data_IF_591167736900
#
_entry.id   IF_591167736900
#
_cell.length_a   1.000
_cell.length_b   1.000
_cell.length_c   1.000
_cell.angle_alpha   90.00
_cell.angle_beta   90.00
_cell.angle_gamma   90.00
#
_symmetry.space_group_name_H-M   'P 1'
#
loop_
_entity.id
_entity.type
_entity.pdbx_description
1 polymer ?
#
# COMPACT_ATOMS: atom_id res chain seq x y z
N UNK A 1 16.18 7.73 -10.12
CA UNK A 1 15.98 6.59 -9.99
C UNK A 1 17.42 6.18 -11.18
N UNK A 2 18.07 7.50 -11.49
CA UNK A 2 19.60 7.29 -12.12
C UNK A 2 20.87 6.82 -10.30
N UNK A 3 20.11 7.41 -9.78
CA UNK A 3 21.40 6.88 -8.35
C UNK A 3 21.06 5.31 -7.32
N UNK A 4 19.87 4.80 -7.88
CA UNK A 4 19.73 4.04 -7.72
C UNK A 4 20.46 2.44 -8.37
N UNK A 5 20.23 2.86 -9.88
CA UNK A 5 20.68 2.03 -10.79
C UNK A 5 22.32 2.07 -11.17
N UNK A 6 22.99 3.29 -10.84
CA UNK A 6 24.25 3.20 -10.09
C UNK A 6 24.93 2.43 -9.44
N UNK A 7 23.99 2.52 -8.08
CA UNK A 7 24.13 1.48 -6.64
C UNK A 7 24.08 0.58 -7.22
N UNK A 8 23.36 0.09 -7.50
CA UNK A 8 22.77 -1.83 -8.13
C UNK A 8 24.29 -2.03 -9.05
N UNK A 9 24.59 -1.24 -10.05
CA UNK A 9 25.74 -1.69 -11.12
C UNK A 9 27.24 -1.67 -10.17
N UNK A 10 27.48 -0.75 -9.18
CA UNK A 10 28.35 -0.87 -8.56
C UNK A 10 28.60 -1.97 -7.31
N UNK A 11 27.04 -2.30 -6.86
CA UNK A 11 27.37 -3.03 -6.13
C UNK A 11 27.40 -4.21 -6.12
N UNK A 12 27.17 -4.88 -8.03
CA UNK A 12 27.29 -6.36 -8.49
C UNK A 12 28.69 -6.19 -9.28
N UNK A 13 29.01 -4.87 -9.46
CA UNK A 13 30.44 -5.42 -9.69
C UNK A 13 31.49 -5.78 -8.51
N UNK A 14 31.15 -5.62 -7.24
CA UNK A 14 31.73 -6.16 -6.41
C UNK A 14 31.09 -7.52 -5.74
N UNK A 15 30.31 -7.83 -6.73
CA UNK A 15 29.32 -9.61 -6.38
C UNK A 15 28.67 -9.41 -5.24
N UNK A 16 28.13 -8.01 -4.69
CA UNK A 16 27.16 -7.70 -4.02
C UNK A 16 25.83 -7.64 -4.47
N UNK A 17 24.95 -8.49 -3.42
CA UNK A 17 23.68 -8.98 -4.02
C UNK A 17 22.60 -7.43 -3.23
N UNK A 18 21.70 -6.94 -3.43
CA UNK A 18 20.77 -5.93 -3.09
C UNK A 18 19.27 -6.79 -2.88
N UNK A 19 18.98 -6.63 -1.54
CA UNK A 19 17.66 -7.09 -1.16
C UNK A 19 16.78 -5.95 -1.01
N UNK A 20 15.95 -5.93 -1.62
CA UNK A 20 14.72 -4.85 -0.93
C UNK A 20 13.34 -5.07 -0.26
N UNK A 21 13.23 -4.23 0.52
CA UNK A 21 11.73 -4.28 1.12
C UNK A 21 10.27 -4.25 0.43
N UNK A 22 9.67 -5.34 0.32
CA UNK A 22 8.35 -4.97 -0.57
C UNK A 22 7.36 -5.09 0.67
N UNK A 23 6.91 -3.67 0.57
CA UNK A 23 5.74 -3.52 1.32
C UNK A 23 4.40 -3.68 0.68
N UNK A 24 3.82 -4.49 0.52
CA UNK A 24 2.56 -4.50 -0.09
C UNK A 24 1.01 -4.73 0.82
N UNK A 25 0.73 -4.38 2.12
CA UNK A 25 -0.17 -4.55 3.00
C UNK A 25 -0.73 -3.27 2.77
N UNK A 26 -0.37 -2.68 2.66
CA UNK A 26 -0.60 -0.42 2.62
C UNK A 26 0.18 0.07 1.82
N UNK A 27 -0.16 1.65 1.66
CA UNK A 27 0.66 2.38 1.00
C UNK A 27 0.17 3.88 1.80
N UNK A 28 1.10 4.71 1.36
CA UNK A 28 0.66 5.79 2.11
C UNK A 28 -0.25 6.59 1.39
N UNK A 29 -1.13 6.98 2.55
CA UNK A 29 -2.57 8.07 2.01
C UNK A 29 -2.23 8.88 1.12
N UNK A 30 -0.84 9.67 0.90
CA UNK A 30 -0.89 10.38 -0.06
C UNK A 30 -0.77 9.79 -1.51
N UNK A 31 -0.54 8.06 -1.24
CA UNK A 31 -0.38 7.68 -2.57
C UNK A 31 -1.43 7.57 -3.93
N UNK A 32 -1.36 7.63 -5.24
CA UNK A 32 -2.21 8.53 -5.97
C UNK A 32 -3.06 7.79 -6.46
N UNK A 33 -2.86 6.10 -5.62
CA UNK A 33 -4.38 5.16 -5.66
C UNK A 33 -5.22 5.82 -4.60
N UNK A 34 -4.73 6.28 -3.34
CA UNK A 34 -5.31 6.29 -2.30
C UNK A 34 -5.79 7.50 -2.43
N UNK A 35 -5.79 8.74 -2.82
CA UNK A 35 -6.07 10.23 -3.26
C UNK A 35 -7.03 10.39 -4.01
N UNK A 36 -7.04 9.29 -4.89
CA UNK A 36 -8.09 9.24 -6.16
C UNK A 36 -9.21 8.80 -5.98
N UNK A 37 -9.00 7.92 -4.92
CA UNK A 37 -9.97 6.63 -4.06
C UNK A 37 -10.78 8.10 -3.09
N UNK A 38 -10.12 8.84 -2.11
CA UNK A 38 -10.67 9.50 -1.10
C UNK A 38 -11.74 10.88 -1.51
N UNK A 39 -12.63 10.68 -0.95
CA UNK A 39 -13.99 11.88 -1.38
C UNK A 39 -14.24 11.46 -2.57
N UNK A 40 -13.99 10.12 -3.34
CA UNK A 40 -14.70 9.85 -4.77
C UNK A 40 -15.15 8.34 -4.61
N UNK A 41 -16.52 8.34 -3.84
CA UNK A 41 -16.89 6.87 -4.35
C UNK A 41 -16.87 5.81 -5.35
N UNK A 42 -17.20 6.53 -7.03
CA UNK A 42 -17.05 6.14 -8.36
C UNK A 42 -15.64 6.35 -8.99
N UNK A 43 -14.69 6.55 -7.94
CA UNK A 43 -13.20 6.27 -8.44
C UNK A 43 -12.54 5.12 -8.59
N UNK A 44 -12.27 4.63 -9.95
CA UNK A 44 -11.61 3.48 -10.57
C UNK A 44 -10.95 2.74 -9.18
N UNK A 45 -10.29 3.58 -8.71
CA UNK A 45 -8.74 2.99 -7.27
C UNK A 45 -9.64 2.91 -6.15
N UNK A 46 -11.47 2.94 -5.66
CA UNK A 46 -11.89 2.85 -4.68
C UNK A 46 -11.89 1.58 -3.70
N UNK A 47 -12.28 0.71 -5.13
CA UNK A 47 -11.56 -0.99 -4.20
C UNK A 47 -10.44 -1.35 -4.30
N UNK A 48 -9.67 -0.37 -4.59
CA UNK A 48 -7.74 -0.54 -3.95
C UNK A 48 -8.11 -0.81 -2.65
N UNK A 49 -8.30 -0.06 -1.64
CA UNK A 49 -8.54 0.18 -0.35
C UNK A 49 -10.16 -0.96 0.45
N UNK A 50 -9.90 -1.02 1.75
CA UNK A 50 -10.82 -1.32 2.65
C UNK A 50 -11.99 -0.66 3.14
N UNK A 51 -13.20 -0.29 2.40
CA UNK A 51 -14.26 1.05 2.94
C UNK A 51 -15.13 0.49 3.83
N UNK A 52 -16.04 0.88 4.96
CA UNK A 52 -16.88 0.70 5.56
C UNK A 52 -17.96 1.99 5.71
N UNK A 53 -18.76 1.53 5.34
CA UNK A 53 -20.39 2.57 5.70
C UNK A 53 -20.20 3.52 7.67
N UNK A 54 -19.99 4.34 7.67
CA UNK A 54 -20.28 5.28 8.76
C UNK A 54 -21.98 4.78 8.99
N UNK A 55 -22.02 3.84 10.43
CA UNK A 55 -23.48 2.96 10.51
C UNK A 55 -23.83 4.13 11.86
N UNK A 56 -22.67 4.96 11.97
CA UNK A 56 -23.09 5.87 13.45
C UNK A 56 -22.25 5.09 14.17
N UNK A 57 -21.54 4.45 14.15
CA UNK A 57 -20.46 3.47 14.92
C UNK A 57 -19.18 3.09 14.07
N UNK A 58 -18.17 2.91 14.65
CA UNK A 58 -17.06 1.97 14.10
C UNK A 58 -17.08 0.70 13.65
N UNK A 59 -16.72 0.82 12.29
CA UNK A 59 -17.24 -0.72 11.31
C UNK A 59 -16.61 -2.08 12.28
N UNK A 60 -16.09 -2.06 13.31
CA UNK A 60 -15.86 -3.16 14.34
C UNK A 60 -14.83 -2.49 15.46
N UNK A 61 -14.46 -3.20 16.00
CA UNK A 61 -13.93 -2.90 17.40
C UNK A 61 -12.14 -3.02 17.21
N UNK A 62 -11.40 -3.37 15.78
CA UNK A 62 -10.22 -3.26 15.48
C UNK A 62 -9.23 -2.62 15.91
N UNK A 63 -8.62 -2.37 16.36
CA UNK A 63 -7.40 -1.55 17.08
C UNK A 63 -6.04 -1.50 16.35
N UNK A 64 -5.93 -0.43 15.55
CA UNK A 64 -4.41 -0.36 15.27
C UNK A 64 -3.49 -0.98 15.49
N UNK A 65 -2.20 -1.43 15.14
CA UNK A 65 -0.94 -1.76 15.84
C UNK A 65 -0.05 -0.44 16.59
N UNK A 66 -0.42 0.40 16.28
CA UNK A 66 0.52 2.02 16.47
C UNK A 66 -0.64 2.71 17.58
N UNK A 67 -1.96 2.08 18.27
CA UNK A 67 -3.07 2.60 19.28
C UNK A 67 -4.40 3.21 18.05
N UNK A 68 -5.40 3.31 18.85
CA UNK A 68 -6.42 3.75 18.70
C UNK A 68 -7.51 3.24 17.82
N UNK A 69 -8.49 3.42 17.31
CA UNK A 69 -9.00 2.64 16.25
C UNK A 69 -8.36 2.51 14.76
N UNK A 70 -8.47 1.17 14.30
CA UNK A 70 -8.11 0.81 12.54
C UNK A 70 -8.53 1.26 11.74
N UNK A 71 -9.97 2.25 11.90
CA UNK A 71 -10.94 2.36 11.24
C UNK A 71 -10.53 4.34 11.35
N UNK A 72 -10.54 4.87 9.85
CA UNK A 72 -10.14 6.21 10.09
C UNK A 72 -11.91 6.69 8.99
N UNK A 73 -12.15 7.65 9.42
CA UNK A 73 -13.35 8.42 8.74
C UNK A 73 -12.58 9.43 7.38
N UNK A 74 -13.17 8.90 6.39
CA UNK A 74 -13.60 10.13 5.09
C UNK A 74 -14.65 10.68 4.83
N UNK A 75 -14.64 11.74 5.88
CA UNK A 75 -15.87 12.54 6.02
C UNK A 75 -16.52 13.15 4.70
N UNK A 76 -16.09 13.46 3.44
CA UNK A 76 -16.43 13.44 2.25
C UNK A 76 -17.68 12.62 1.81
N UNK A 77 -17.16 11.28 2.11
CA UNK A 77 -17.79 9.79 1.58
C UNK A 77 -18.60 9.27 2.50
N UNK A 78 -18.44 9.69 3.90
CA UNK A 78 -19.61 9.29 5.33
C UNK A 78 -18.93 7.58 5.42
N UNK A 79 -17.31 6.92 4.87
CA UNK A 79 -16.75 5.84 4.89
C UNK A 79 -15.83 5.79 5.78
N UNK A 80 -15.56 4.90 6.31
CA UNK A 80 -14.39 4.34 7.00
C UNK A 80 -13.60 3.84 6.51
N UNK A 81 -12.10 4.42 5.91
CA UNK A 81 -10.96 3.36 5.63
C UNK A 81 -10.63 2.37 6.79
N UNK A 82 -9.74 1.36 6.54
CA UNK A 82 -9.18 0.54 7.38
C UNK A 82 -7.78 0.89 6.94
N UNK A 83 -7.11 1.01 8.29
CA UNK A 83 -5.57 1.33 8.63
C UNK A 83 -5.33 0.62 10.10
N UNK A 84 -4.40 -0.64 9.40
CA UNK A 84 -3.93 -2.05 10.70
C UNK A 84 -2.44 -0.70 11.18
N UNK A 85 -2.00 -0.15 10.53
CA UNK A 85 -1.08 0.44 11.00
C UNK A 85 -1.20 1.98 11.64
N UNK A 86 -0.39 2.65 10.80
CA UNK A 86 -0.76 4.59 10.75
C UNK A 86 -1.52 4.32 10.34
N UNK A 87 -2.79 6.41 10.62
CA UNK A 87 -3.43 6.42 9.19
C UNK A 87 -3.24 6.64 8.12
N UNK A 88 -2.12 6.91 8.48
CA UNK A 88 -1.10 7.15 6.80
C UNK A 88 -0.66 6.26 5.95
N UNK A 89 -1.09 4.62 6.36
CA UNK A 89 -0.97 3.60 5.85
C UNK A 89 -2.44 3.09 5.95
N UNK A 90 -2.59 2.95 4.58
CA UNK A 90 -4.07 2.70 4.29
C UNK A 90 -3.91 1.52 3.69
N UNK A 91 -4.71 0.24 3.97
CA UNK A 91 -4.49 -1.16 3.64
C UNK A 91 -5.25 -1.56 2.45
N UNK A 92 -4.16 -1.98 1.70
CA UNK A 92 -5.11 -2.37 0.28
C UNK A 92 -5.47 -3.51 0.64
N UNK A 93 -7.23 -3.56 -0.57
CA UNK A 93 -7.49 -4.59 -0.80
C UNK A 93 -7.23 -6.01 -1.27
N UNK A 94 -6.70 -6.79 -0.88
CA UNK A 94 -5.86 -8.07 -1.11
C UNK A 94 -7.13 -8.76 -2.31
N UNK A 95 -8.40 -9.04 -1.65
CA UNK A 95 -9.70 -9.91 -2.27
C UNK A 95 -9.48 -9.23 -3.96
N UNK A 96 -9.10 -7.81 -4.13
CA UNK A 96 -9.14 -7.42 -5.54
C UNK A 96 -8.25 -7.81 -6.49
N UNK A 97 -8.71 -8.53 -7.42
CA UNK A 97 -7.91 -9.05 -8.68
C UNK A 97 -7.22 -8.28 -8.94
N UNK A 98 -7.41 -7.42 -9.28
CA UNK A 98 -6.35 -5.79 -9.74
C UNK A 98 -5.37 -5.43 -9.04
N UNK A 99 -5.84 -4.72 -7.74
CA UNK A 99 -4.61 -4.67 -6.57
C UNK A 99 -3.50 -5.95 -6.47
N UNK A 100 -3.83 -7.62 -6.83
CA UNK A 100 -2.98 -8.86 -7.00
C UNK A 100 -2.16 -8.20 -8.04
N UNK A 101 -2.65 -8.02 -8.82
CA UNK A 101 -1.82 -7.71 -10.92
C UNK A 101 -1.21 -6.43 -10.53
N UNK A 102 -1.61 -5.84 -10.47
CA UNK A 102 -0.52 -4.53 -9.89
C UNK A 102 0.59 -4.38 -9.08
N UNK A 103 0.13 -4.80 -7.89
CA UNK A 103 1.32 -5.33 -7.03
C UNK A 103 2.38 -6.30 -7.54
N UNK A 104 1.49 -7.37 -8.27
CA UNK A 104 2.52 -8.18 -9.18
C UNK A 104 3.35 -7.23 -10.38
N UNK A 105 3.15 -6.36 -10.92
CA UNK A 105 3.88 -5.55 -12.12
C UNK A 105 4.52 -4.91 -11.47
N UNK A 106 4.54 -4.76 -10.15
CA UNK A 106 5.64 -3.58 -9.41
C UNK A 106 6.32 -4.33 -8.87
N UNK A 107 6.21 -5.89 -8.48
CA UNK A 107 7.46 -6.74 -8.23
C UNK A 107 8.22 -7.19 -9.51
N UNK A 108 7.57 -7.53 -10.74
CA UNK A 108 8.10 -8.08 -11.91
C UNK A 108 8.88 -6.32 -12.43
N UNK A 109 8.88 -5.54 -12.06
CA UNK A 109 9.78 -4.19 -12.45
C UNK A 109 10.67 -4.44 -12.28
N UNK A 110 10.36 -4.27 -10.86
CA UNK A 110 11.78 -4.24 -9.41
C UNK A 110 12.47 -5.19 -10.20
N UNK A 111 12.15 -6.50 -10.42
CA UNK A 111 13.14 -8.26 -10.19
C UNK A 111 13.64 -7.65 -12.07
N UNK A 112 13.26 -7.43 -12.97
CA UNK A 112 13.85 -6.75 -14.15
C UNK A 112 14.79 -6.26 -13.90
N UNK A 113 14.95 -5.12 -12.84
CA UNK A 113 16.23 -4.08 -12.53
C UNK A 113 17.57 -5.07 -11.88
N UNK A 114 17.31 -6.21 -11.45
CA UNK A 114 17.94 -6.97 -10.91
C UNK A 114 18.49 -7.17 -9.69
N UNK A 115 17.29 -6.99 -8.62
CA UNK A 115 17.85 -7.20 -7.06
C UNK A 115 17.38 -8.70 -7.01
N UNK A 116 17.32 -9.34 -5.73
CA UNK A 116 17.92 -10.54 -5.77
C UNK A 116 16.96 -11.27 -4.84
N UNK A 117 16.69 -10.60 -3.78
CA UNK A 117 15.75 -11.40 -2.53
C UNK A 117 14.63 -10.35 -2.31
N UNK A 118 13.80 -10.60 -1.64
CA UNK A 118 12.45 -10.27 -1.26
C UNK A 118 12.14 -10.46 0.23
N UNK A 119 12.21 -9.10 1.18
CA UNK A 119 11.73 -8.69 2.46
C UNK A 119 10.59 -8.73 2.42
N UNK A 120 9.63 -9.52 2.96
CA UNK A 120 8.94 -9.65 3.26
C UNK A 120 8.34 -9.19 5.27
N UNK A 121 7.81 -8.10 5.16
CA UNK A 121 7.47 -7.14 6.68
C UNK A 121 6.02 -7.24 6.96
#
# INVERSE_FOLDING_TARGET
>A
MQDFDELLAAAHQKGIRIIMDIVVNHTSTEHHWFQSALGDKQSRYRDYYIWKPNEGKLPNNWQSKFGGSAWALDEATDEYYLHLFAKEQADLNWENPKVREEVKQVIEFWAQKGWMALGLM
#
